data_IF_326669708565
#
_entry.id   IF_326669708565
#
_cell.length_a   1.000
_cell.length_b   1.000
_cell.length_c   1.000
_cell.angle_alpha   90.00
_cell.angle_beta   90.00
_cell.angle_gamma   90.00
#
_symmetry.space_group_name_H-M   'P 1'
#
loop_
_entity.id
_entity.type
_entity.pdbx_description
1 polymer ?
#
# COMPACT_ATOMS: atom_id res chain seq x y z
N UNK A 1 12.44 -11.34 14.26
CA UNK A 1 13.10 -9.69 14.24
C UNK A 1 11.57 -9.48 13.55
N UNK A 2 11.10 -8.25 13.30
CA UNK A 2 9.58 -8.24 12.91
C UNK A 2 9.51 -7.50 12.53
N UNK A 3 9.17 -7.38 10.76
CA UNK A 3 9.40 -6.06 9.55
C UNK A 3 7.72 -5.98 9.27
N UNK A 4 7.59 -4.54 9.66
CA UNK A 4 6.45 -4.08 9.03
C UNK A 4 6.55 -2.77 7.94
N UNK A 5 6.29 -3.19 6.84
CA UNK A 5 6.22 -2.58 5.55
C UNK A 5 4.68 -1.99 4.92
N UNK A 6 5.03 -0.68 5.29
CA UNK A 6 3.82 0.20 4.70
C UNK A 6 3.76 0.63 3.55
N UNK A 7 2.93 -0.06 1.94
CA UNK A 7 2.64 0.81 0.77
C UNK A 7 1.67 1.96 0.88
N UNK A 8 1.89 2.75 0.09
CA UNK A 8 1.24 4.29 -0.22
C UNK A 8 1.39 4.72 -1.54
N UNK A 9 0.50 5.10 -1.85
CA UNK A 9 0.45 6.16 -3.58
C UNK A 9 1.09 7.30 -3.13
N UNK A 10 1.27 7.88 -4.61
CA UNK A 10 1.48 9.76 -4.36
C UNK A 10 0.29 10.19 -4.07
N UNK A 11 0.21 10.91 -3.34
CA UNK A 11 -0.75 12.16 -2.37
C UNK A 11 -1.64 11.39 -1.23
N UNK A 12 -1.11 10.50 -0.41
CA UNK A 12 -1.81 9.88 0.44
C UNK A 12 -1.68 11.15 1.18
N UNK A 13 -0.90 11.87 1.42
CA UNK A 13 -0.77 13.22 2.74
C UNK A 13 -2.06 13.70 3.15
N UNK A 14 -3.03 13.75 1.61
CA UNK A 14 -4.33 14.51 1.99
C UNK A 14 -5.23 14.22 3.17
N UNK A 15 -4.70 12.82 3.79
CA UNK A 15 -5.72 12.72 5.06
C UNK A 15 -4.80 13.11 5.80
N UNK A 16 -3.62 13.28 5.62
CA UNK A 16 -2.51 13.45 7.00
C UNK A 16 -1.93 14.80 7.34
N UNK A 17 -2.17 15.89 6.22
CA UNK A 17 -1.61 17.19 6.23
C UNK A 17 -2.69 17.89 7.44
N UNK A 18 -2.01 18.98 8.14
CA UNK A 18 -2.71 19.63 8.47
C UNK A 18 -3.67 20.89 8.24
N UNK A 19 -3.60 21.50 7.15
CA UNK A 19 -4.38 22.46 6.54
C UNK A 19 -5.30 21.50 5.28
N UNK A 20 -6.40 21.72 5.25
CA UNK A 20 -7.42 21.24 3.96
C UNK A 20 -7.63 20.01 3.70
N UNK A 21 -7.50 19.41 4.98
CA UNK A 21 -7.55 17.80 5.22
C UNK A 21 -9.02 17.48 4.47
N UNK A 22 -8.56 16.15 4.25
CA UNK A 22 -9.90 15.18 3.18
C UNK A 22 -9.85 13.87 3.13
N UNK A 23 -10.80 12.94 3.64
CA UNK A 23 -10.31 11.63 3.06
C UNK A 23 -9.54 11.13 1.32
N UNK A 24 -9.41 10.25 1.21
CA UNK A 24 -8.66 8.73 0.59
C UNK A 24 -9.68 8.89 -0.37
N UNK A 25 -9.79 8.63 -1.27
CA UNK A 25 -10.63 8.15 -2.42
C UNK A 25 -10.49 6.87 -2.44
N UNK A 26 -11.81 5.65 -2.58
CA UNK A 26 -11.65 3.94 -2.75
C UNK A 26 -10.68 3.75 -3.87
N UNK A 27 -10.40 4.48 -4.70
CA UNK A 27 -9.94 4.04 -6.03
C UNK A 27 -8.09 4.44 -5.45
N UNK A 28 -8.34 5.24 -4.87
CA UNK A 28 -6.67 5.71 -4.67
C UNK A 28 -6.16 4.58 -3.56
N UNK A 29 -6.98 4.36 -2.57
CA UNK A 29 -6.04 2.91 -1.58
C UNK A 29 -5.77 1.80 -2.38
N UNK A 30 -4.73 1.20 -1.53
CA UNK A 30 -3.58 0.31 -2.05
C UNK A 30 -4.44 -0.59 -1.84
N UNK A 31 -4.53 -2.26 -2.53
CA UNK A 31 -5.56 -2.90 -1.44
C UNK A 31 -4.49 -4.33 -1.79
N UNK A 32 -5.21 -5.28 -1.03
CA UNK A 32 -4.13 -6.43 -0.80
C UNK A 32 -3.68 -6.98 -2.08
N UNK A 33 -4.01 -7.76 -3.07
CA UNK A 33 -3.78 -7.85 -4.69
C UNK A 33 -3.07 -7.06 -5.23
N UNK A 34 -3.30 -5.83 -4.82
CA UNK A 34 -2.13 -4.64 -5.57
C UNK A 34 -0.56 -4.79 -5.02
N UNK A 35 -0.67 -4.68 -3.26
CA UNK A 35 0.26 -5.35 -2.45
C UNK A 35 0.85 -6.67 -3.04
N UNK A 36 0.27 -7.08 -2.99
CA UNK A 36 0.90 -8.40 -3.54
C UNK A 36 1.97 -8.50 -4.99
N UNK A 37 1.31 -7.96 -5.95
CA UNK A 37 1.92 -8.06 -7.46
C UNK A 37 2.80 -6.68 -7.16
N UNK A 38 2.58 -5.85 -6.87
CA UNK A 38 3.61 -4.87 -6.52
C UNK A 38 4.86 -5.47 -5.99
N UNK A 39 5.13 -6.01 -4.71
CA UNK A 39 5.93 -7.06 -4.42
C UNK A 39 6.68 -7.83 -5.26
N UNK A 40 5.72 -9.11 -5.87
CA UNK A 40 6.05 -9.72 -6.98
C UNK A 40 6.88 -8.91 -8.51
N UNK A 41 6.35 -8.27 -8.49
CA UNK A 41 7.01 -7.44 -9.65
C UNK A 41 8.48 -6.52 -9.22
N UNK A 42 8.85 -6.09 -8.13
CA UNK A 42 10.12 -5.50 -7.46
C UNK A 42 11.00 -6.34 -7.19
N UNK A 43 10.75 -7.30 -6.65
CA UNK A 43 11.55 -7.81 -5.79
C UNK A 43 11.60 -9.55 -6.24
N UNK A 44 11.10 -10.28 -7.11
CA UNK A 44 10.67 -10.92 -8.05
C UNK A 44 10.42 -12.12 -6.71
N UNK A 45 9.45 -12.08 -5.60
CA UNK A 45 9.49 -12.35 -4.41
C UNK A 45 8.46 -13.60 -4.79
N UNK A 46 8.52 -14.64 -4.34
CA UNK A 46 7.22 -15.57 -4.88
C UNK A 46 6.54 -16.06 -3.57
N UNK A 47 5.19 -15.68 -3.80
CA UNK A 47 4.33 -16.01 -2.36
C UNK A 47 3.95 -17.25 -2.30
N UNK A 48 4.40 -17.99 -1.24
CA UNK A 48 3.40 -18.89 -1.06
C UNK A 48 2.31 -19.26 -0.87
N UNK A 49 0.97 -19.88 -1.14
CA UNK A 49 -0.06 -19.90 -0.43
C UNK A 49 -0.17 -20.54 0.63
N UNK A 50 -0.22 -20.07 1.66
CA UNK A 50 -0.53 -20.61 3.22
C UNK A 50 -1.39 -21.78 2.89
N UNK A 51 -1.09 -22.86 3.88
CA UNK A 51 -1.72 -24.39 4.68
C UNK A 51 -3.49 -23.93 4.04
#
# INVERSE_FOLDING_TARGET
MDFYIVLGRPGYNVSLRRRRKSKIGIKHKVTKEEAMKWFQQKFDGIILPGK
#
